data_IF_791839177269
#
_entry.id   IF_791839177269
#
_cell.length_a   1.000
_cell.length_b   1.000
_cell.length_c   1.000
_cell.angle_alpha   90.00
_cell.angle_beta   90.00
_cell.angle_gamma   90.00
#
_symmetry.space_group_name_H-M   'P 1'
#
loop_
_entity.id
_entity.type
_entity.pdbx_description
1 polymer ?
#
# COMPACT_ATOMS: atom_id res chain seq x y z
N UNK A 1 -19.17 19.65 -36.20
CA UNK A 1 -18.06 20.04 -34.99
C UNK A 1 -18.33 20.49 -33.84
N UNK A 2 -18.50 19.28 -33.23
CA UNK A 2 -17.10 18.75 -32.05
C UNK A 2 -16.59 19.52 -31.59
N UNK A 3 -16.61 19.82 -30.14
CA UNK A 3 -16.52 18.92 -28.91
C UNK A 3 -16.82 19.28 -27.46
N UNK A 4 -17.66 18.30 -26.91
CA UNK A 4 -18.56 18.72 -25.72
C UNK A 4 -17.70 18.55 -24.77
N UNK A 5 -17.19 19.60 -23.58
CA UNK A 5 -16.65 19.49 -22.69
C UNK A 5 -16.88 18.27 -21.77
N UNK A 6 -15.96 17.50 -21.85
CA UNK A 6 -15.76 16.28 -20.22
C UNK A 6 -15.61 16.93 -19.05
N UNK A 7 -16.90 17.14 -18.54
CA UNK A 7 -16.81 17.65 -16.73
C UNK A 7 -17.56 16.46 -16.17
N UNK A 8 -16.10 16.06 -15.90
CA UNK A 8 -16.69 14.53 -14.99
C UNK A 8 -15.21 13.46 -14.95
N UNK A 9 -15.38 13.57 -13.46
CA UNK A 9 -14.49 12.48 -12.48
C UNK A 9 -14.81 12.64 -11.20
N UNK A 10 -14.92 11.80 -10.69
CA UNK A 10 -15.42 11.35 -9.17
C UNK A 10 -15.50 12.98 -8.02
N UNK A 11 -16.86 13.01 -7.80
CA UNK A 11 -17.71 11.58 -7.33
C UNK A 11 -17.40 10.29 -6.33
N UNK A 12 -17.53 11.18 -4.69
CA UNK A 12 -17.34 10.06 -3.73
C UNK A 12 -16.02 10.30 -2.86
N UNK A 13 -15.74 11.29 -2.41
CA UNK A 13 -15.38 11.00 -0.67
C UNK A 13 -16.30 11.54 0.23
N UNK A 14 -17.00 10.40 0.38
CA UNK A 14 -18.00 10.67 1.40
C UNK A 14 -18.49 9.13 1.63
N UNK A 15 -18.41 9.00 2.99
CA UNK A 15 -19.40 8.04 4.21
C UNK A 15 -17.76 6.99 4.58
N UNK A 16 -16.99 6.90 4.97
CA UNK A 16 -16.74 5.55 6.13
C UNK A 16 -16.48 6.55 7.82
N UNK A 17 -17.23 6.97 8.18
CA UNK A 17 -17.01 7.24 9.78
C UNK A 17 -18.28 7.04 10.54
N UNK A 18 -18.13 5.49 10.59
CA UNK A 18 -19.18 5.00 11.64
C UNK A 18 -18.13 4.87 12.98
N UNK A 19 -18.43 5.94 14.24
CA UNK A 19 -18.23 5.29 15.68
C UNK A 19 -18.59 3.60 15.61
N UNK A 20 -17.74 2.87 15.95
CA UNK A 20 -17.20 1.04 16.66
C UNK A 20 -17.73 2.11 18.02
N UNK A 21 -18.68 1.77 18.29
CA UNK A 21 -19.42 1.27 19.65
C UNK A 21 -19.09 0.11 20.11
N UNK A 22 -17.78 0.12 20.70
CA UNK A 22 -17.55 -1.38 21.46
C UNK A 22 -18.33 -1.66 22.94
N UNK A 23 -19.22 -2.45 22.44
CA UNK A 23 -19.86 -2.92 23.92
C UNK A 23 -19.17 -4.38 24.00
N UNK A 24 -18.02 -4.06 25.06
CA UNK A 24 -17.50 -4.74 25.95
C UNK A 24 -18.80 -5.54 26.70
N UNK A 25 -18.48 -7.13 26.02
CA UNK A 25 -19.08 -8.17 26.71
C UNK A 25 -18.30 -8.95 27.65
N UNK A 26 -18.34 -8.89 28.85
CA UNK A 26 -17.49 -9.53 30.41
C UNK A 26 -17.82 -10.76 29.64
N UNK A 27 -16.57 -11.63 29.27
CA UNK A 27 -17.19 -12.88 29.03
C UNK A 27 -16.03 -13.32 28.34
N UNK A 28 -14.55 -13.57 28.94
CA UNK A 28 -13.51 -14.25 28.58
C UNK A 28 -13.13 -15.07 27.01
N UNK A 29 -12.95 -14.43 26.10
CA UNK A 29 -11.67 -14.58 24.80
C UNK A 29 -10.75 -14.60 25.35
N UNK A 30 -9.84 -16.06 24.84
CA UNK A 30 -8.18 -16.11 25.05
C UNK A 30 -7.56 -14.92 24.37
N UNK A 31 -6.79 -14.18 25.15
CA UNK A 31 -6.27 -12.68 25.04
C UNK A 31 -5.31 -12.81 23.62
N UNK A 32 -4.64 -14.77 23.85
CA UNK A 32 -3.47 -14.56 23.02
C UNK A 32 -3.72 -14.98 21.38
N UNK A 33 -4.94 -15.24 21.06
CA UNK A 33 -5.41 -15.46 19.56
C UNK A 33 -5.82 -13.82 18.93
N UNK A 34 -5.74 -13.20 20.26
CA UNK A 34 -6.16 -11.66 19.67
C UNK A 34 -4.78 -10.50 19.45
N UNK A 35 -3.66 -10.95 20.16
CA UNK A 35 -2.53 -10.66 20.09
C UNK A 35 -1.88 -10.69 19.26
N UNK A 36 -1.59 -12.69 18.83
CA UNK A 36 -1.20 -12.79 17.66
C UNK A 36 -2.16 -12.48 16.06
N UNK A 37 -3.29 -12.43 16.23
CA UNK A 37 -3.86 -11.55 14.97
C UNK A 37 -3.24 -10.04 14.64
N UNK A 38 -3.08 -9.20 15.74
CA UNK A 38 -2.75 -7.99 16.09
C UNK A 38 -1.40 -7.65 15.52
N UNK A 39 -0.43 -8.48 15.69
CA UNK A 39 1.06 -8.60 15.31
C UNK A 39 1.00 -8.98 13.75
N UNK A 40 0.10 -9.84 12.96
CA UNK A 40 0.07 -10.08 12.03
C UNK A 40 -0.63 -8.86 10.73
N UNK A 41 -1.44 -8.21 11.76
CA UNK A 41 -1.96 -7.15 10.94
C UNK A 41 -0.86 -5.75 11.17
N UNK A 42 -0.22 -5.32 12.21
CA UNK A 42 0.78 -4.45 12.16
C UNK A 42 1.63 -4.83 11.20
N UNK A 43 2.81 -5.92 11.42
CA UNK A 43 3.33 -6.21 10.17
C UNK A 43 3.21 -6.29 8.80
N UNK A 44 1.36 -7.06 8.12
CA UNK A 44 0.64 -6.27 7.47
C UNK A 44 1.22 -4.97 6.69
N UNK A 45 0.72 -4.14 7.90
CA UNK A 45 0.55 -2.94 7.60
C UNK A 45 1.69 -1.78 7.29
N UNK A 46 2.98 -2.73 8.02
CA UNK A 46 4.45 -2.51 7.85
C UNK A 46 4.88 -2.16 6.22
N UNK A 47 4.31 -3.55 5.82
CA UNK A 47 4.94 -3.78 4.38
C UNK A 47 4.12 -3.13 3.30
N UNK A 48 2.75 -3.48 3.45
CA UNK A 48 1.74 -1.94 2.73
C UNK A 48 2.54 -0.99 2.43
N UNK A 49 2.86 0.25 4.34
CA UNK A 49 3.81 1.24 4.00
C UNK A 49 4.86 1.19 3.37
N UNK A 50 5.75 0.39 3.42
CA UNK A 50 7.04 0.20 2.52
C UNK A 50 6.61 0.34 1.05
N UNK A 51 5.39 -0.65 0.73
CA UNK A 51 4.82 -0.82 -0.64
C UNK A 51 4.78 0.79 -1.13
N UNK A 52 4.46 0.93 -0.70
CA UNK A 52 4.05 2.84 -1.34
C UNK A 52 4.96 3.44 -1.31
N UNK A 53 6.36 3.62 -0.31
CA UNK A 53 7.66 4.32 0.16
C UNK A 53 8.04 3.80 -1.39
N UNK A 54 8.14 3.17 -1.56
CA UNK A 54 9.06 1.94 -3.04
C UNK A 54 8.24 2.30 -4.07
N UNK A 55 6.77 2.71 -4.21
CA UNK A 55 6.22 3.08 -4.96
C UNK A 55 6.56 4.63 -5.72
N UNK A 56 6.48 5.14 -4.30
CA UNK A 56 6.93 6.55 -4.72
C UNK A 56 7.69 7.09 -4.60
N UNK A 57 9.69 6.33 -4.54
CA UNK A 57 10.60 6.33 -4.74
C UNK A 57 11.27 5.52 -6.57
N UNK A 58 9.87 5.37 -7.33
CA UNK A 58 9.96 4.96 -8.32
C UNK A 58 9.51 6.52 -9.13
N UNK A 59 8.84 7.56 -8.77
CA UNK A 59 8.75 8.64 -9.36
C UNK A 59 10.01 9.45 -9.56
N UNK A 60 10.56 9.57 -8.25
CA UNK A 60 12.14 10.00 -8.38
C UNK A 60 12.78 9.61 -8.94
N UNK A 61 12.91 8.15 -9.81
CA UNK A 61 13.96 7.87 -11.25
C UNK A 61 13.91 8.71 -11.99
N UNK A 62 12.87 9.22 -12.44
CA UNK A 62 12.20 9.86 -13.29
C UNK A 62 13.46 11.79 -12.91
N UNK A 63 12.82 12.20 -12.19
CA UNK A 63 13.30 13.32 -11.48
C UNK A 63 15.54 13.26 -11.86
N UNK A 64 16.02 12.09 -11.35
CA UNK A 64 17.29 11.72 -11.09
C UNK A 64 17.75 11.28 -12.80
N UNK A 65 16.94 11.30 -13.51
CA UNK A 65 17.33 11.27 -14.94
C UNK A 65 17.15 12.63 -15.30
N UNK A 66 16.76 13.12 -15.14
CA UNK A 66 16.63 14.77 -15.71
C UNK A 66 17.50 15.62 -14.74
N UNK A 67 17.90 15.32 -13.20
CA UNK A 67 19.01 15.41 -12.80
C UNK A 67 20.51 14.99 -13.38
N UNK A 68 20.48 14.20 -14.56
CA UNK A 68 21.57 13.97 -15.65
C UNK A 68 22.33 12.56 -15.06
N UNK A 69 21.33 11.72 -14.17
CA UNK A 69 21.86 10.43 -14.36
C UNK A 69 21.47 9.40 -15.20
N UNK A 70 22.63 8.63 -16.04
CA UNK A 70 22.46 7.80 -16.67
C UNK A 70 21.36 7.36 -16.93
N UNK A 71 20.60 6.79 -17.84
CA UNK A 71 19.90 6.70 -18.53
C UNK A 71 19.48 4.97 -17.84
N UNK A 72 20.85 4.44 -18.81
CA UNK A 72 20.96 2.71 -18.45
C UNK A 72 21.20 2.83 -17.08
N UNK A 73 21.22 3.39 -15.76
CA UNK A 73 21.77 3.42 -14.47
C UNK A 73 19.92 3.52 -13.88
N UNK A 74 19.38 4.50 -13.93
CA UNK A 74 18.46 4.58 -13.82
C UNK A 74 16.89 3.21 -14.12
N UNK A 75 17.62 2.55 -15.53
CA UNK A 75 16.20 1.99 -16.23
C UNK A 75 17.09 0.17 -14.93
N UNK A 76 18.05 0.32 -14.95
CA UNK A 76 18.46 -1.02 -13.65
C UNK A 76 17.91 -0.90 -12.50
N UNK A 77 17.75 0.36 -12.10
CA UNK A 77 17.06 0.71 -10.84
C UNK A 77 16.00 0.57 -10.90
N UNK A 78 15.10 0.75 -11.63
CA UNK A 78 13.81 1.45 -11.81
C UNK A 78 13.46 -0.53 -12.21
N UNK A 79 14.10 -1.45 -12.39
CA UNK A 79 14.05 -2.97 -13.07
C UNK A 79 13.81 -3.65 -11.76
N UNK A 80 15.14 -3.54 -10.88
CA UNK A 80 15.47 -3.82 -9.47
C UNK A 80 14.62 -3.37 -8.60
N UNK A 81 14.25 -2.42 -8.50
CA UNK A 81 12.92 -1.53 -7.51
C UNK A 81 11.37 -2.67 -8.03
N UNK A 82 11.27 -2.76 -9.23
CA UNK A 82 10.12 -3.38 -9.49
C UNK A 82 10.08 -4.75 -9.04
N UNK A 83 11.33 -5.37 -8.97
CA UNK A 83 11.30 -6.95 -8.93
C UNK A 83 11.13 -6.99 -7.21
N UNK A 84 11.35 -5.68 -6.51
CA UNK A 84 11.21 -5.96 -5.00
C UNK A 84 9.88 -5.53 -4.66
N UNK A 85 9.25 -4.73 -5.30
CA UNK A 85 7.96 -4.12 -5.36
C UNK A 85 6.81 -5.67 -5.31
N UNK A 86 6.94 -6.59 -6.60
CA UNK A 86 6.52 -7.70 -6.83
C UNK A 86 6.38 -8.70 -5.71
N UNK A 87 8.63 -8.89 -5.07
CA UNK A 87 8.04 -9.39 -4.17
C UNK A 87 7.75 -8.91 -2.63
N UNK A 88 7.80 -7.98 -2.41
CA UNK A 88 6.68 -7.74 -1.06
C UNK A 88 5.45 -7.76 -1.48
N UNK A 89 4.47 -7.75 -2.75
CA UNK A 89 3.41 -7.88 -2.83
C UNK A 89 2.94 -8.90 -2.66
N UNK A 90 3.59 -10.24 -3.29
CA UNK A 90 3.83 -11.99 -2.84
C UNK A 90 3.85 -12.25 -1.67
N UNK A 91 5.08 -11.41 -0.77
CA UNK A 91 4.99 -11.48 1.08
C UNK A 91 3.73 -10.89 1.25
N UNK A 92 2.96 -9.69 1.05
CA UNK A 92 1.30 -9.41 1.51
C UNK A 92 0.35 -10.57 1.57
N UNK A 93 0.72 -11.17 0.03
CA UNK A 93 -0.43 -11.92 0.15
C UNK A 93 -0.18 -13.30 0.39
N UNK A 94 0.60 -13.60 0.79
CA UNK A 94 1.06 -14.60 1.99
C UNK A 94 0.74 -14.58 3.20
N UNK A 95 0.82 -13.48 3.74
CA UNK A 95 0.77 -12.89 4.61
C UNK A 95 -0.80 -13.01 5.33
N UNK A 96 -1.38 -12.22 4.46
CA UNK A 96 -3.11 -12.53 3.89
C UNK A 96 -3.48 -13.69 3.94
N UNK A 97 -3.33 -15.05 3.45
CA UNK A 97 -3.42 -16.14 3.52
C UNK A 97 -3.45 -16.87 4.74
N UNK A 98 -2.50 -16.11 5.83
CA UNK A 98 -2.13 -16.99 6.80
C UNK A 98 -2.90 -16.53 7.85
N UNK A 99 -3.55 -15.31 7.57
CA UNK A 99 -4.69 -15.51 8.56
C UNK A 99 -5.78 -15.55 8.59
#
# INVERSE_FOLDING_TARGET
MNKILIAGFAAIVFALTVPLTLQSVPGSYPSAMAEEAADHVSQMRLTLKKLTDAMASMNDFDEQEKAGMPKASVDRMRSAMQMKINQMMDEVIQEIHKL
#
